data_IF_852677375132
#
_entry.id   IF_852677375132
#
_cell.length_a   1.000
_cell.length_b   1.000
_cell.length_c   1.000
_cell.angle_alpha   90.00
_cell.angle_beta   90.00
_cell.angle_gamma   90.00
#
_symmetry.space_group_name_H-M   'P 1'
#
loop_
_entity.id
_entity.type
_entity.pdbx_description
1 polymer ?
#
# COMPACT_ATOMS: atom_id res chain seq x y z
N UNK A 1 -10.97 -43.47 -13.54
CA UNK A 1 -11.04 -42.11 -14.02
C UNK A 1 -11.64 -41.51 -12.78
N UNK A 2 -10.93 -39.95 -12.65
CA UNK A 2 -11.70 -38.74 -12.70
C UNK A 2 -10.85 -37.36 -11.78
N UNK A 3 -9.84 -37.03 -13.14
CA UNK A 3 -8.75 -36.24 -13.34
C UNK A 3 -9.84 -34.91 -12.88
N UNK A 4 -10.02 -34.67 -11.42
CA UNK A 4 -10.47 -33.63 -11.41
C UNK A 4 -9.38 -32.31 -11.80
N UNK A 5 -9.61 -31.88 -12.90
CA UNK A 5 -8.64 -30.65 -13.97
C UNK A 5 -8.63 -29.44 -12.87
N UNK A 6 -7.35 -29.01 -12.01
CA UNK A 6 -7.41 -27.77 -11.13
C UNK A 6 -7.62 -26.61 -12.23
N UNK A 7 -8.56 -25.99 -12.21
CA UNK A 7 -8.92 -24.98 -13.30
C UNK A 7 -7.75 -23.83 -12.48
N UNK A 8 -6.90 -23.56 -13.22
CA UNK A 8 -5.67 -22.47 -13.23
C UNK A 8 -6.61 -20.85 -12.52
N UNK A 9 -6.59 -20.65 -11.54
CA UNK A 9 -7.20 -19.03 -11.23
C UNK A 9 -7.38 -18.01 -12.64
N UNK A 10 -5.81 -17.92 -13.46
CA UNK A 10 -6.03 -17.08 -14.83
C UNK A 10 -6.87 -17.65 -15.55
N UNK A 11 -6.94 -18.39 -15.91
CA UNK A 11 -8.00 -19.31 -17.15
C UNK A 11 -9.50 -19.17 -17.01
N UNK A 12 -10.01 -19.26 -15.20
CA UNK A 12 -11.04 -18.49 -14.67
C UNK A 12 -11.54 -16.82 -15.16
N UNK A 13 -10.90 -16.39 -15.13
CA UNK A 13 -10.57 -14.73 -15.17
C UNK A 13 -9.95 -14.15 -16.90
N UNK A 14 -9.55 -15.14 -17.84
CA UNK A 14 -8.99 -14.85 -18.91
C UNK A 14 -9.48 -13.77 -19.85
N UNK A 15 -10.87 -13.92 -19.46
CA UNK A 15 -11.64 -12.71 -20.77
C UNK A 15 -12.17 -11.46 -19.70
N UNK A 16 -11.73 -10.86 -18.51
CA UNK A 16 -11.50 -10.24 -17.73
C UNK A 16 -10.67 -8.98 -17.85
N UNK A 17 -9.19 -9.81 -17.80
CA UNK A 17 -7.96 -9.77 -16.95
C UNK A 17 -7.10 -8.67 -17.67
N UNK A 18 -7.43 -8.37 -19.16
CA UNK A 18 -6.66 -7.55 -19.74
C UNK A 18 -7.68 -6.22 -20.07
N UNK A 19 -9.04 -6.34 -19.50
CA UNK A 19 -9.68 -5.18 -19.82
C UNK A 19 -9.35 -3.77 -19.01
N UNK A 20 -8.90 -2.78 -19.72
CA UNK A 20 -8.89 -1.44 -19.43
C UNK A 20 -9.57 -1.28 -17.67
N UNK A 21 -9.18 -0.92 -16.81
CA UNK A 21 -9.51 -0.40 -15.42
C UNK A 21 -9.82 0.65 -15.80
N UNK A 22 -11.70 0.48 -15.11
CA UNK A 22 -12.43 1.31 -15.35
C UNK A 22 -11.99 3.10 -14.67
N UNK A 23 -12.61 4.15 -15.18
CA UNK A 23 -12.11 4.99 -14.22
C UNK A 23 -13.50 5.96 -14.28
N UNK A 24 -13.70 6.83 -13.57
CA UNK A 24 -14.81 7.67 -13.30
C UNK A 24 -14.71 8.65 -14.28
N UNK A 25 -15.94 8.91 -15.05
CA UNK A 25 -15.93 9.86 -16.02
C UNK A 25 -16.55 11.10 -14.61
N UNK A 26 -16.86 11.16 -13.87
CA UNK A 26 -17.45 12.46 -13.09
C UNK A 26 -16.58 12.66 -11.81
N UNK A 27 -15.81 11.75 -10.93
CA UNK A 27 -14.80 11.70 -9.77
C UNK A 27 -13.40 11.75 -10.35
N UNK A 28 -13.19 12.86 -10.32
CA UNK A 28 -11.30 13.04 -10.55
C UNK A 28 -10.87 12.24 -9.54
N UNK A 29 -9.90 11.17 -9.79
CA UNK A 29 -8.48 10.55 -9.10
C UNK A 29 -7.94 11.09 -8.16
N UNK A 30 -7.61 11.21 -7.08
CA UNK A 30 -6.62 11.41 -5.98
C UNK A 30 -5.15 11.58 -7.00
N UNK A 31 -4.57 12.42 -6.32
CA UNK A 31 -3.05 12.17 -6.84
C UNK A 31 -2.32 11.29 -5.95
N UNK A 32 -1.34 10.96 -6.44
CA UNK A 32 -0.42 10.52 -5.57
C UNK A 32 0.02 10.93 -4.17
N UNK A 33 0.33 12.20 -4.92
CA UNK A 33 0.73 13.04 -3.51
C UNK A 33 -0.64 13.06 -2.09
N UNK A 34 -2.08 13.49 -2.95
CA UNK A 34 -2.88 13.65 -2.06
C UNK A 34 -2.95 12.15 -0.93
N UNK A 35 -3.33 10.91 -1.69
CA UNK A 35 -2.71 10.21 -1.24
C UNK A 35 -2.03 9.55 -0.40
N UNK A 36 -0.87 10.23 -0.26
CA UNK A 36 0.21 9.96 0.45
C UNK A 36 -0.38 11.21 2.12
N UNK A 37 -0.63 12.51 1.76
CA UNK A 37 -0.89 12.74 2.59
C UNK A 37 -2.41 12.38 3.81
N UNK A 38 -3.34 11.60 2.87
CA UNK A 38 -4.02 11.27 4.32
C UNK A 38 -3.08 9.90 5.39
N UNK A 39 -2.35 9.32 4.88
CA UNK A 39 -1.33 8.78 5.96
C UNK A 39 -0.01 9.73 6.55
N UNK A 40 -0.39 10.97 6.28
CA UNK A 40 0.47 11.96 7.00
C UNK A 40 0.29 12.33 8.44
N UNK A 41 -0.31 11.95 9.30
CA UNK A 41 -0.85 12.16 10.76
C UNK A 41 -0.10 13.18 11.43
N UNK A 42 1.65 13.29 11.20
CA UNK A 42 2.70 13.42 11.58
C UNK A 42 3.44 14.78 10.86
N UNK A 43 2.90 14.71 9.82
CA UNK A 43 3.72 15.43 8.89
C UNK A 43 3.61 17.20 8.87
N UNK A 44 2.99 17.80 10.23
CA UNK A 44 2.83 18.99 10.87
C UNK A 44 4.09 19.20 11.69
N UNK A 45 4.13 18.06 12.33
CA UNK A 45 5.07 17.93 13.95
C UNK A 45 6.55 17.92 12.95
N UNK A 46 7.18 19.18 12.73
CA UNK A 46 8.55 19.37 12.31
C UNK A 46 9.39 19.21 13.83
N UNK A 47 10.12 17.75 14.28
CA UNK A 47 10.34 17.57 15.42
C UNK A 47 10.65 15.96 16.00
N UNK A 48 9.05 15.34 15.47
CA UNK A 48 8.90 13.52 15.33
C UNK A 48 10.62 12.98 14.98
N UNK A 49 11.07 13.38 13.84
CA UNK A 49 12.54 13.22 13.86
C UNK A 49 13.46 12.95 14.66
N UNK A 50 13.18 13.80 15.69
CA UNK A 50 13.99 13.58 16.95
C UNK A 50 13.82 12.91 17.87
N UNK A 51 12.26 12.59 18.30
CA UNK A 51 11.91 12.16 18.91
C UNK A 51 12.05 10.04 18.56
N UNK A 52 12.70 9.75 17.24
CA UNK A 52 12.41 9.20 16.60
C UNK A 52 14.31 8.68 16.66
N UNK A 53 15.11 9.65 16.40
CA UNK A 53 16.38 9.44 16.77
C UNK A 53 16.57 9.16 18.70
N UNK A 54 15.83 9.93 19.55
CA UNK A 54 16.30 9.46 20.95
C UNK A 54 15.39 8.50 20.96
N UNK A 55 14.13 7.81 20.27
CA UNK A 55 14.08 6.71 20.86
C UNK A 55 15.11 5.12 20.25
N UNK A 56 15.65 5.87 18.81
CA UNK A 56 16.61 4.37 18.23
C UNK A 56 18.04 4.84 19.39
N UNK A 57 18.33 5.34 19.83
CA UNK A 57 19.07 5.68 20.78
C UNK A 57 19.32 4.77 22.22
N UNK A 58 17.96 4.66 22.72
CA UNK A 58 17.74 4.15 23.89
C UNK A 58 17.58 2.62 23.33
N UNK A 59 16.84 2.26 22.38
CA UNK A 59 17.22 0.65 22.07
C UNK A 59 18.54 0.73 21.86
N UNK A 60 19.26 1.39 20.92
CA UNK A 60 20.57 0.82 21.02
C UNK A 60 21.57 0.36 22.28
N UNK A 61 21.31 1.37 23.21
CA UNK A 61 22.33 1.29 24.51
C UNK A 61 21.45 0.65 25.38
N UNK A 62 20.72 -0.43 25.05
CA UNK A 62 19.62 -1.43 25.86
C UNK A 62 20.52 -3.35 25.05
N UNK A 63 21.31 -3.00 24.48
CA UNK A 63 22.58 -4.06 23.30
C UNK A 63 23.79 -3.91 23.26
N UNK A 64 24.19 -3.70 24.81
CA UNK A 64 25.33 -3.44 25.18
C UNK A 64 25.51 -3.95 26.79
#
# INVERSE_FOLDING_TARGET
>A
MNSQKKENGAEKYAHIIDLPHYQSSRRKHMSMHDRAAQFAPFAALSGYDESIRKTSEHTNGKNK
#
